data_IF_470821994233
#
_entry.id   IF_470821994233
#
_cell.length_a   1.000
_cell.length_b   1.000
_cell.length_c   1.000
_cell.angle_alpha   90.00
_cell.angle_beta   90.00
_cell.angle_gamma   90.00
#
_symmetry.space_group_name_H-M   'P 1'
#
loop_
_entity.id
_entity.type
_entity.pdbx_description
1 polymer ?
#
# COMPACT_ATOMS: atom_id res chain seq x y z
N UNK A 1 -43.32 -6.78 -58.18
CA UNK A 1 -42.43 -7.02 -57.13
C UNK A 1 -42.53 -5.64 -56.25
N UNK A 2 -42.44 -5.49 -55.21
CA UNK A 2 -42.52 -4.67 -54.16
C UNK A 2 -42.11 -5.17 -52.51
N UNK A 3 -41.04 -5.22 -52.63
CA UNK A 3 -39.78 -5.93 -51.24
C UNK A 3 -40.20 -5.07 -50.11
N UNK A 4 -41.22 -5.63 -48.89
CA UNK A 4 -41.60 -4.77 -47.92
C UNK A 4 -40.27 -5.03 -46.78
N UNK A 5 -39.56 -3.80 -46.61
CA UNK A 5 -38.11 -4.13 -45.70
C UNK A 5 -38.42 -3.55 -44.21
N UNK A 6 -38.53 -4.95 -43.57
CA UNK A 6 -38.81 -4.73 -41.74
C UNK A 6 -37.63 -4.44 -40.99
N UNK A 7 -37.82 -2.97 -41.06
CA UNK A 7 -36.42 -2.50 -40.01
C UNK A 7 -36.98 -2.75 -38.52
N UNK A 8 -36.22 -3.66 -38.07
CA UNK A 8 -35.65 -4.40 -36.67
C UNK A 8 -35.37 -3.19 -36.17
N UNK A 9 -35.62 -2.26 -35.56
CA UNK A 9 -35.14 -1.29 -34.56
C UNK A 9 -34.98 -2.27 -32.63
N UNK A 10 -33.64 -2.55 -32.79
CA UNK A 10 -33.30 -2.87 -31.66
C UNK A 10 -32.53 -2.01 -30.60
N UNK A 11 -33.85 -1.29 -29.46
CA UNK A 11 -33.91 -0.61 -28.72
C UNK A 11 -32.68 -1.29 -27.36
N UNK A 12 -31.63 -1.17 -27.43
CA UNK A 12 -30.20 -1.40 -26.83
C UNK A 12 -31.18 -0.59 -25.40
N UNK A 13 -31.54 -1.23 -24.17
CA UNK A 13 -32.34 -0.39 -23.12
C UNK A 13 -30.58 -0.95 -22.35
N UNK A 14 -30.42 -0.08 -21.72
CA UNK A 14 -28.87 0.40 -20.87
C UNK A 14 -29.78 0.23 -19.80
N UNK A 15 -29.67 -1.09 -18.88
CA UNK A 15 -29.86 -1.48 -17.74
C UNK A 15 -29.12 -0.17 -16.86
N UNK A 16 -29.67 0.53 -15.75
CA UNK A 16 -29.08 1.32 -14.89
C UNK A 16 -28.32 0.34 -14.25
N UNK A 17 -26.54 0.75 -14.36
CA UNK A 17 -25.89 0.50 -13.06
C UNK A 17 -26.67 0.56 -11.48
N UNK A 18 -27.30 -0.16 -11.05
CA UNK A 18 -27.55 -0.03 -9.51
C UNK A 18 -26.52 0.42 -8.79
N UNK A 19 -26.25 1.57 -7.89
CA UNK A 19 -25.35 2.09 -7.15
C UNK A 19 -25.39 0.80 -5.81
N UNK A 20 -24.23 -0.03 -5.69
CA UNK A 20 -24.00 -0.84 -4.54
C UNK A 20 -24.24 -0.03 -3.26
N UNK A 21 -25.43 -0.40 -2.66
CA UNK A 21 -25.54 -0.12 -1.55
C UNK A 21 -24.37 -0.28 -0.32
N UNK A 22 -23.61 0.75 0.24
CA UNK A 22 -22.81 1.28 0.82
C UNK A 22 -22.67 0.35 2.28
N UNK A 23 -22.08 -0.53 2.49
CA UNK A 23 -22.15 -1.20 4.09
C UNK A 23 -21.34 -0.73 4.68
N UNK A 24 -21.67 -0.67 6.10
CA UNK A 24 -21.38 -0.02 7.57
C UNK A 24 -20.77 -0.81 8.24
N UNK A 25 -19.62 -0.91 8.36
CA UNK A 25 -19.36 -1.52 9.56
C UNK A 25 -19.57 -1.03 11.06
N UNK A 26 -20.01 -2.11 12.34
CA UNK A 26 -20.58 -1.69 13.71
C UNK A 26 -19.40 -2.73 14.14
N UNK A 27 -19.30 -2.25 15.53
CA UNK A 27 -18.02 -2.90 16.00
C UNK A 27 -18.99 -3.98 17.00
N UNK A 28 -18.73 -4.91 17.23
CA UNK A 28 -19.37 -6.15 18.34
C UNK A 28 -18.28 -6.82 19.46
N UNK A 29 -17.06 -7.07 19.55
CA UNK A 29 -16.35 -7.16 20.84
C UNK A 29 -14.88 -6.85 20.25
N UNK A 30 -13.92 -6.73 21.05
CA UNK A 30 -12.17 -7.02 21.01
C UNK A 30 -11.85 -8.07 22.13
N UNK A 31 -11.15 -8.69 22.33
CA UNK A 31 -10.24 -9.55 23.51
C UNK A 31 -10.19 -8.34 24.08
N UNK A 32 -9.17 -7.20 23.61
CA UNK A 32 -8.76 -6.15 24.84
C UNK A 32 -8.68 -4.35 24.06
N UNK A 33 -8.89 -4.07 25.30
CA UNK A 33 -8.92 -2.56 24.62
C UNK A 33 -8.27 -1.72 25.91
N UNK A 34 -7.63 -1.15 25.33
CA UNK A 34 -6.65 0.33 26.47
C UNK A 34 -7.96 1.02 26.70
N UNK A 35 -8.45 0.94 27.94
CA UNK A 35 -9.46 2.22 28.18
C UNK A 35 -8.57 2.82 29.62
N UNK A 36 -7.74 2.86 30.11
CA UNK A 36 -7.02 2.91 31.44
C UNK A 36 -5.70 4.10 31.35
N UNK A 37 -5.10 3.99 30.04
CA UNK A 37 -3.91 4.99 29.82
C UNK A 37 -4.55 6.27 28.65
N UNK A 38 -5.32 5.54 27.74
CA UNK A 38 -5.88 6.56 26.79
C UNK A 38 -7.29 6.31 26.12
N UNK A 39 -7.92 6.35 25.15
CA UNK A 39 -9.14 6.10 24.74
C UNK A 39 -8.76 5.33 23.57
N UNK A 40 -8.60 3.92 23.41
CA UNK A 40 -8.12 3.07 22.72
C UNK A 40 -8.83 1.66 22.66
N UNK A 41 -10.43 2.13 22.79
CA UNK A 41 -11.75 1.44 22.49
C UNK A 41 -11.66 0.95 20.75
N UNK A 42 -12.37 -0.71 21.07
CA UNK A 42 -12.22 -1.41 19.78
C UNK A 42 -13.93 -0.59 18.48
N UNK A 43 -14.68 0.42 19.44
CA UNK A 43 -15.83 1.42 18.52
C UNK A 43 -14.54 2.35 17.53
N UNK A 44 -13.09 2.84 17.80
CA UNK A 44 -12.71 3.70 17.01
C UNK A 44 -12.22 3.03 15.80
N UNK A 45 -11.73 1.64 16.15
CA UNK A 45 -11.46 0.99 14.50
C UNK A 45 -12.60 1.08 13.17
N UNK A 46 -13.72 1.45 13.93
CA UNK A 46 -14.60 1.94 12.72
C UNK A 46 -15.86 2.99 12.53
N UNK A 47 -15.38 4.23 13.31
CA UNK A 47 -15.90 5.46 13.33
C UNK A 47 -15.51 6.27 12.39
N UNK A 48 -14.51 6.16 11.67
CA UNK A 48 -14.39 6.78 10.35
C UNK A 48 -13.58 8.25 10.59
N UNK A 49 -12.92 8.04 11.96
CA UNK A 49 -11.87 9.53 12.08
C UNK A 49 -10.50 8.68 12.40
N UNK A 50 -9.10 8.58 11.43
CA UNK A 50 -8.32 8.04 11.59
C UNK A 50 -7.57 8.55 12.51
N UNK A 51 -7.66 9.67 13.00
CA UNK A 51 -6.61 10.29 14.29
C UNK A 51 -7.14 9.37 15.43
N UNK A 52 -8.28 8.84 15.84
CA UNK A 52 -9.06 7.87 16.78
C UNK A 52 -8.32 6.27 16.35
N UNK A 53 -7.97 5.58 17.61
CA UNK A 53 -7.79 4.11 18.03
C UNK A 53 -8.26 3.72 18.23
N UNK A 54 -8.37 1.90 17.71
CA UNK A 54 -8.59 0.60 18.76
C UNK A 54 -7.11 0.77 19.06
N UNK A 55 -6.84 0.39 20.15
CA UNK A 55 -5.60 -0.19 20.81
C UNK A 55 -5.69 -1.34 21.56
N UNK A 56 -4.73 -2.62 21.86
CA UNK A 56 -4.85 -3.58 23.07
C UNK A 56 -4.79 -2.90 24.68
N UNK A 57 -4.71 -3.17 25.27
CA UNK A 57 -4.06 -2.93 26.44
C UNK A 57 -2.88 -2.87 26.76
N UNK A 58 -2.31 -1.90 27.68
CA UNK A 58 -0.66 -1.56 27.38
C UNK A 58 -0.70 -1.45 29.03
N UNK A 59 -1.55 -0.34 29.25
CA UNK A 59 -1.38 0.31 30.62
C UNK A 59 -2.23 -0.84 31.87
N UNK A 60 -1.67 -1.15 32.95
CA UNK A 60 -2.27 -2.34 34.58
C UNK A 60 -1.76 -3.78 33.47
N UNK A 61 -2.25 -4.02 32.21
CA UNK A 61 -1.51 -5.05 31.61
C UNK A 61 -1.21 -4.83 30.20
N UNK A 62 -0.26 -6.29 30.14
CA UNK A 62 0.26 -6.18 28.67
C UNK A 62 -0.30 -7.61 28.12
N UNK A 63 -1.64 -8.01 27.37
CA UNK A 63 -2.03 -9.58 26.92
C UNK A 63 -1.10 -9.79 26.22
N UNK A 64 -0.26 -11.31 25.80
CA UNK A 64 0.37 -11.11 24.62
C UNK A 64 -0.99 -11.50 23.47
N UNK A 65 -0.07 -11.61 22.45
CA UNK A 65 -0.89 -11.89 20.54
C UNK A 65 -1.67 -13.76 21.16
N UNK A 66 -2.35 -13.74 20.64
CA UNK A 66 -3.14 -12.80 19.71
C UNK A 66 -4.12 -12.40 20.33
N UNK A 67 -4.67 -10.95 19.17
CA UNK A 67 -5.78 -10.39 19.39
C UNK A 67 -6.51 -10.02 18.27
N UNK A 68 -7.70 -10.05 18.77
CA UNK A 68 -9.22 -10.39 17.70
C UNK A 68 -10.20 -9.01 17.86
N UNK A 69 -10.67 -8.71 17.06
CA UNK A 69 -11.74 -7.87 17.23
C UNK A 69 -13.07 -8.15 15.87
N UNK A 70 -14.10 -7.87 16.09
CA UNK A 70 -15.53 -8.60 15.40
C UNK A 70 -16.66 -7.44 15.14
N UNK A 71 -16.76 -7.47 14.11
CA UNK A 71 -17.11 -6.20 13.03
C UNK A 71 -18.69 -6.70 12.59
N UNK A 72 -19.60 -6.44 12.73
CA UNK A 72 -20.93 -6.64 11.66
C UNK A 72 -21.01 -5.79 10.77
N UNK A 73 -21.04 -6.19 9.31
CA UNK A 73 -21.61 -5.62 8.08
C UNK A 73 -23.11 -5.03 8.48
N UNK A 74 -23.69 -4.21 8.44
CA UNK A 74 -24.99 -3.92 7.99
C UNK A 74 -25.12 -2.65 6.64
N UNK A 75 -25.92 -3.13 5.94
CA UNK A 75 -26.48 -4.15 6.04
C UNK A 75 -25.52 -5.65 5.53
N UNK A 76 -25.42 -7.05 5.63
CA UNK A 76 -24.66 -8.13 5.55
C UNK A 76 -24.12 -7.63 3.45
N UNK A 77 -23.36 -8.30 3.22
CA UNK A 77 -22.96 -8.40 1.62
C UNK A 77 -22.20 -9.46 1.59
N UNK A 78 -21.72 -9.50 0.21
CA UNK A 78 -20.66 -9.93 -0.38
C UNK A 78 -19.28 -8.68 -0.24
N UNK A 79 -18.42 -9.08 0.42
CA UNK A 79 -17.03 -8.71 0.27
C UNK A 79 -16.25 -9.40 -0.55
N UNK A 80 -15.00 -8.62 -0.91
CA UNK A 80 -13.62 -9.23 -1.62
C UNK A 80 -12.27 -9.00 -1.20
N UNK A 81 -12.61 -8.19 0.00
CA UNK A 81 -11.39 -8.07 1.22
C UNK A 81 -11.51 -6.75 2.16
N UNK A 82 -10.55 -6.91 2.80
CA UNK A 82 -10.55 -6.20 4.35
C UNK A 82 -9.84 -5.01 4.35
N UNK A 83 -9.72 -4.18 4.50
CA UNK A 83 -8.84 -2.91 4.50
C UNK A 83 -8.23 -2.20 6.09
N UNK A 84 -6.90 -2.23 6.25
CA UNK A 84 -6.57 -1.30 7.35
C UNK A 84 -5.47 -0.72 7.71
N UNK A 85 -6.34 0.49 8.29
CA UNK A 85 -4.79 1.52 8.35
C UNK A 85 -4.78 1.95 9.59
N UNK A 86 -3.19 1.55 9.48
CA UNK A 86 -2.58 1.52 10.92
C UNK A 86 -2.98 2.81 11.75
N UNK A 87 -2.51 2.83 13.04
CA UNK A 87 -1.97 4.02 13.74
C UNK A 87 -1.63 5.42 12.57
N UNK A 88 -2.04 6.53 12.93
CA UNK A 88 -1.31 7.78 12.11
C UNK A 88 -0.76 8.47 13.09
N UNK A 89 -0.34 8.24 14.31
CA UNK A 89 0.54 8.97 15.03
C UNK A 89 1.91 8.65 14.57
N UNK A 90 2.98 9.50 15.48
CA UNK A 90 4.32 9.11 15.22
C UNK A 90 4.61 7.79 15.49
N UNK A 91 4.57 6.82 16.38
CA UNK A 91 5.08 5.24 16.67
C UNK A 91 3.83 4.37 15.68
N UNK A 92 4.96 3.37 15.70
CA UNK A 92 3.95 2.25 14.59
C UNK A 92 3.44 1.07 15.86
N UNK A 93 3.84 1.39 16.91
CA UNK A 93 3.25 0.74 18.16
C UNK A 93 1.89 -0.06 17.90
N UNK A 94 1.55 -1.29 17.80
CA UNK A 94 0.27 -2.48 17.55
C UNK A 94 0.02 -1.93 16.39
N UNK A 95 0.93 -1.70 15.18
CA UNK A 95 0.96 -1.78 14.09
C UNK A 95 0.57 -3.61 13.83
N UNK A 96 -0.30 -3.78 12.97
CA UNK A 96 -0.49 -5.44 12.70
C UNK A 96 0.85 -6.03 12.32
N UNK A 97 1.51 -7.23 11.83
CA UNK A 97 2.20 -7.95 11.33
C UNK A 97 1.31 -8.97 10.29
N UNK A 98 1.33 -9.84 11.34
CA UNK A 98 0.85 -11.12 10.51
C UNK A 98 -0.76 -11.47 11.16
N UNK A 99 -1.42 -11.76 10.13
CA UNK A 99 -3.26 -11.68 10.88
C UNK A 99 -3.59 -13.00 10.24
N UNK A 100 -4.87 -12.81 10.47
CA UNK A 100 -5.99 -14.09 10.27
C UNK A 100 -7.24 -13.30 9.75
N UNK A 101 -8.08 -13.52 9.16
CA UNK A 101 -9.34 -12.77 8.84
C UNK A 101 -10.75 -14.27 8.54
N UNK A 102 -11.56 -14.17 9.15
CA UNK A 102 -12.70 -15.40 9.20
C UNK A 102 -13.89 -14.49 9.26
N UNK A 103 -14.64 -15.22 8.60
CA UNK A 103 -16.26 -14.42 8.14
C UNK A 103 -17.32 -15.04 8.68
N UNK A 104 -18.72 -14.91 9.04
CA UNK A 104 -19.90 -15.33 9.57
C UNK A 104 -20.95 -14.47 9.03
N UNK A 105 -21.60 -15.83 8.83
CA UNK A 105 -23.15 -15.16 8.63
C UNK A 105 -24.14 -15.19 10.06
N UNK A 106 -23.54 -15.48 10.91
CA UNK A 106 -24.90 -15.70 12.33
C UNK A 106 -23.99 -14.95 13.58
N UNK A 107 -22.49 -14.21 13.64
CA UNK A 107 -21.69 -13.93 14.23
C UNK A 107 -21.09 -15.12 15.68
N UNK A 108 -21.36 -15.59 15.38
CA UNK A 108 -21.05 -16.78 16.81
C UNK A 108 -20.11 -18.21 16.04
N UNK A 109 -20.23 -18.66 15.07
CA UNK A 109 -19.51 -19.22 14.02
C UNK A 109 -18.79 -18.73 12.83
N UNK A 110 -17.32 -18.61 13.15
CA UNK A 110 -16.53 -18.23 12.02
C UNK A 110 -15.80 -19.24 11.27
N UNK A 111 -15.89 -20.48 11.71
CA UNK A 111 -15.24 -21.59 10.93
C UNK A 111 -13.61 -21.42 10.88
N UNK A 112 -12.94 -21.79 10.07
CA UNK A 112 -11.50 -21.18 9.76
C UNK A 112 -11.28 -20.15 8.65
N UNK A 113 -10.00 -19.74 8.92
CA UNK A 113 -9.48 -18.32 8.49
C UNK A 113 -10.24 -18.74 6.94
N UNK A 114 -10.08 -17.83 6.20
CA UNK A 114 -10.68 -17.61 4.83
C UNK A 114 -9.02 -16.86 4.21
N UNK A 115 -8.38 -16.04 5.07
CA UNK A 115 -7.59 -15.56 4.78
C UNK A 115 -6.28 -15.29 5.75
N UNK A 116 -5.08 -15.24 5.46
CA UNK A 116 -3.81 -15.42 6.05
C UNK A 116 -2.87 -14.77 5.77
N UNK A 117 -1.98 -13.94 6.08
CA UNK A 117 -0.92 -13.25 5.72
C UNK A 117 -0.06 -11.99 6.52
N UNK A 118 0.39 -11.49 5.98
CA UNK A 118 1.44 -9.99 6.50
C UNK A 118 0.65 -8.79 5.86
N UNK A 119 0.56 -7.74 6.81
CA UNK A 119 0.91 -6.21 6.51
C UNK A 119 1.81 -5.77 6.40
N UNK A 120 2.33 -5.04 5.24
CA UNK A 120 3.62 -4.23 4.67
C UNK A 120 3.66 -3.09 6.18
N UNK A 121 4.98 -2.86 6.48
CA UNK A 121 5.01 -1.63 7.35
C UNK A 121 4.82 -0.04 6.39
N UNK A 122 4.60 0.90 7.34
CA UNK A 122 3.78 1.86 6.77
C UNK A 122 2.71 2.76 6.91
N UNK A 123 2.21 3.96 7.52
CA UNK A 123 1.08 4.48 7.41
C UNK A 123 -0.03 4.52 6.85
N UNK A 124 0.27 4.25 5.22
CA UNK A 124 -1.09 4.26 4.40
C UNK A 124 -2.12 2.91 4.57
N UNK A 125 -3.16 3.55 3.91
CA UNK A 125 -3.84 2.19 4.17
C UNK A 125 -3.93 1.04 3.45
N UNK A 126 -3.93 -0.24 3.81
CA UNK A 126 -3.81 -1.66 3.15
C UNK A 126 -5.09 -2.14 2.78
N UNK A 127 -4.96 -3.40 1.91
CA UNK A 127 -5.81 -4.01 1.74
C UNK A 127 -5.48 -5.67 1.31
N UNK A 128 -6.02 -6.53 1.94
CA UNK A 128 -6.07 -7.66 1.80
C UNK A 128 -7.21 -8.28 0.72
N UNK A 129 -6.88 -8.82 -0.78
CA UNK A 129 -7.82 -9.37 -1.07
C UNK A 129 -8.39 -10.84 -1.16
N UNK A 130 -9.37 -11.70 -1.12
CA UNK A 130 -10.04 -13.05 -0.83
C UNK A 130 -10.99 -13.38 -2.18
N UNK A 131 -11.69 -14.83 -2.28
CA UNK A 131 -12.19 -14.41 -3.01
C UNK A 131 -13.80 -14.39 -2.41
N UNK A 132 -14.10 -13.71 -3.17
CA UNK A 132 -15.97 -13.09 -3.06
C UNK A 132 -16.72 -13.77 -1.97
N UNK A 133 -16.62 -13.42 -0.62
CA UNK A 133 -17.70 -14.34 0.08
C UNK A 133 -18.49 -13.87 0.70
N UNK A 134 -19.87 -14.06 0.98
CA UNK A 134 -21.12 -13.53 1.65
C UNK A 134 -20.82 -13.66 2.84
N UNK A 135 -21.24 -12.44 3.95
CA UNK A 135 -20.92 -12.84 5.16
C UNK A 135 -22.16 -11.13 6.26
N UNK A 136 -22.17 -11.43 7.01
CA UNK A 136 -23.04 -10.52 8.17
C UNK A 136 -21.86 -10.00 8.98
N UNK A 137 -20.61 -10.69 9.24
CA UNK A 137 -19.46 -10.37 10.12
C UNK A 137 -18.16 -10.92 9.63
N UNK A 138 -17.46 -9.84 10.14
CA UNK A 138 -15.90 -10.10 10.17
C UNK A 138 -14.93 -10.07 11.15
N UNK A 139 -13.83 -10.80 11.42
CA UNK A 139 -13.44 -10.85 12.37
C UNK A 139 -11.64 -10.70 11.97
N UNK A 140 -10.88 -9.69 12.11
CA UNK A 140 -9.61 -9.28 11.86
C UNK A 140 -8.83 -10.04 13.40
N UNK A 141 -7.98 -10.85 13.10
CA UNK A 141 -7.54 -11.78 14.40
C UNK A 141 -5.81 -11.34 14.19
N UNK A 142 -5.53 -10.22 15.17
CA UNK A 142 -3.66 -10.09 15.00
C UNK A 142 -2.52 -11.08 15.60
N UNK A 143 -1.94 -11.89 14.87
CA UNK A 143 -1.00 -12.64 16.02
C UNK A 143 0.11 -11.97 15.75
N UNK A 144 1.07 -10.86 15.45
CA UNK A 144 2.08 -10.33 15.55
C UNK A 144 2.21 -8.70 15.42
N UNK A 145 2.76 -7.78 15.72
CA UNK A 145 3.21 -6.61 15.58
C UNK A 145 4.34 -6.82 15.08
N UNK A 146 4.40 -5.29 14.17
CA UNK A 146 5.73 -4.93 12.80
C UNK A 146 6.76 -4.69 13.59
N UNK A 147 7.05 -4.69 14.97
CA UNK A 147 8.33 -4.62 15.99
C UNK A 147 7.73 -5.78 16.98
N UNK A 148 7.29 -6.72 16.73
CA UNK A 148 7.49 -8.02 17.73
C UNK A 148 7.08 -7.73 19.28
N UNK A 149 6.20 -6.56 19.56
CA UNK A 149 5.83 -6.42 20.55
C UNK A 149 4.45 -7.05 20.81
N UNK A 150 3.63 -7.14 22.26
CA UNK A 150 2.28 -7.45 22.82
C UNK A 150 1.24 -6.80 21.93
N UNK A 151 1.18 -5.33 21.44
CA UNK A 151 0.08 -4.22 21.30
C UNK A 151 -0.80 -4.74 19.90
N UNK A 152 -1.57 -4.37 19.95
CA UNK A 152 -2.53 -4.40 18.23
C UNK A 152 -3.21 -2.98 18.21
N UNK A 153 -3.49 -2.31 17.30
CA UNK A 153 -3.66 -1.18 17.15
C UNK A 153 -4.41 -0.85 15.56
N UNK A 154 -5.93 -0.21 15.41
CA UNK A 154 -6.30 -0.17 14.49
C UNK A 154 -6.79 1.48 14.21
N UNK A 155 -6.42 2.22 13.07
CA UNK A 155 -7.12 3.63 13.25
C UNK A 155 -8.32 3.27 12.45
N UNK A 156 -8.76 2.31 11.50
CA UNK A 156 -9.19 2.21 10.69
C UNK A 156 -9.80 0.18 10.36
N UNK A 157 -10.45 -0.37 10.45
CA UNK A 157 -11.02 -1.68 9.53
C UNK A 157 -12.04 -0.78 9.16
N UNK A 158 -12.17 -1.79 7.77
CA UNK A 158 -12.78 -1.77 6.41
C UNK A 158 -13.38 -3.06 5.47
N UNK A 159 -14.26 -2.93 4.57
CA UNK A 159 -14.17 -3.82 3.89
C UNK A 159 -14.41 -3.50 2.44
N UNK A 160 -13.89 -4.73 1.48
CA UNK A 160 -14.50 -3.88 -0.08
C UNK A 160 -15.59 -4.70 -0.36
N UNK A 161 -16.31 -3.97 -1.00
CA UNK A 161 -17.31 -4.92 -1.62
C UNK A 161 -17.50 -5.49 -2.71
N UNK A 162 -17.54 -6.58 -3.50
CA UNK A 162 -17.99 -6.77 -4.85
C UNK A 162 -18.30 -5.55 -5.69
N UNK A 163 -17.54 -5.27 -6.48
CA UNK A 163 -17.50 -4.25 -7.98
C UNK A 163 -17.10 -3.11 -7.08
N UNK A 164 -16.75 -2.58 -5.84
CA UNK A 164 -16.08 -1.43 -5.24
C UNK A 164 -14.31 -0.84 -5.75
N UNK A 165 -14.66 0.15 -6.79
CA UNK A 165 -13.47 -0.02 -7.05
C UNK A 165 -12.55 0.72 -5.71
N UNK A 166 -10.99 0.73 -5.22
CA UNK A 166 -10.59 0.89 -4.77
C UNK A 166 -8.76 1.70 -4.96
N UNK A 167 -8.08 2.45 -5.02
CA UNK A 167 -6.64 2.70 -5.37
C UNK A 167 -5.62 1.63 -3.61
N UNK A 168 -4.73 0.75 -4.32
CA UNK A 168 -4.24 0.18 -3.51
C UNK A 168 -2.28 0.55 -3.29
N UNK A 169 -1.82 0.83 -2.54
CA UNK A 169 -0.30 0.67 -2.65
C UNK A 169 0.09 -0.78 -2.70
N UNK A 170 0.58 -0.79 -3.78
CA UNK A 170 1.64 -2.02 -3.44
C UNK A 170 2.53 -2.52 -2.80
N UNK A 171 3.47 -3.74 -2.49
CA UNK A 171 4.27 -3.92 -1.62
C UNK A 171 5.58 -3.72 -2.92
N UNK A 172 6.43 -2.61 -2.79
CA UNK A 172 7.62 -2.68 -3.52
C UNK A 172 9.00 -3.40 -3.10
N UNK A 173 9.40 -4.24 -3.88
CA UNK A 173 10.80 -4.79 -3.69
C UNK A 173 11.64 -4.85 -4.56
N UNK A 174 12.90 -4.28 -4.32
CA UNK A 174 13.79 -3.73 -5.88
C UNK A 174 14.27 -5.28 -6.06
N UNK A 175 14.25 -5.12 -7.46
CA UNK A 175 14.84 -6.37 -8.38
C UNK A 175 16.32 -6.33 -8.93
N UNK A 176 16.48 -5.18 -9.20
CA UNK A 176 17.80 -4.66 -9.64
C UNK A 176 18.22 -3.42 -9.63
N UNK A 177 19.43 -3.30 -9.11
CA UNK A 177 19.90 -1.81 -9.51
C UNK A 177 21.03 -1.92 -10.72
N UNK A 178 21.69 -1.27 -10.90
CA UNK A 178 23.11 -1.61 -12.07
C UNK A 178 24.21 -0.75 -11.03
N UNK A 179 23.75 0.06 -9.72
CA UNK A 179 25.49 0.24 -8.98
C UNK A 179 24.87 -0.13 -7.30
N UNK A 180 25.73 0.08 -6.75
CA UNK A 180 24.91 0.14 -5.07
C UNK A 180 26.48 0.38 -4.18
N UNK A 181 26.33 1.72 -3.09
CA UNK A 181 27.57 1.64 -2.33
C UNK A 181 27.08 1.14 -1.36
N UNK A 182 28.60 -0.04 -0.56
CA UNK A 182 27.92 -1.02 0.15
C UNK A 182 29.57 -1.07 0.96
N UNK A 183 30.40 -0.22 1.11
CA UNK A 183 32.00 -0.16 0.88
C UNK A 183 31.97 1.16 2.00
N UNK A 184 31.84 2.14 1.92
CA UNK A 184 31.51 3.43 2.37
C UNK A 184 30.38 3.72 3.32
N UNK A 185 29.29 3.09 3.18
CA UNK A 185 28.05 3.18 3.56
C UNK A 185 26.96 2.12 3.55
N UNK A 186 25.68 2.35 4.03
CA UNK A 186 24.67 1.27 3.67
C UNK A 186 23.97 1.86 2.70
N UNK A 187 24.65 2.03 1.14
CA UNK A 187 24.11 2.49 0.24
C UNK A 187 23.03 1.64 -0.15
N UNK A 188 22.22 0.21 0.34
CA UNK A 188 21.82 -1.10 -0.55
C UNK A 188 20.57 -0.19 -1.57
N UNK A 189 20.36 -0.73 -2.84
CA UNK A 189 19.10 -0.85 -3.63
C UNK A 189 17.47 -0.85 -2.38
N UNK A 190 17.85 -2.16 -1.67
CA UNK A 190 16.85 -1.95 -1.02
C UNK A 190 16.51 -1.09 -0.39
N UNK A 191 16.99 0.02 0.23
CA UNK A 191 16.51 1.32 1.32
C UNK A 191 16.20 2.29 0.47
N UNK A 192 15.39 2.37 -0.70
CA UNK A 192 14.85 3.38 -1.77
C UNK A 192 13.39 3.00 -1.35
N UNK A 193 12.88 1.51 -1.08
CA UNK A 193 11.63 0.99 -0.77
C UNK A 193 11.32 0.55 0.62
N UNK A 194 11.97 0.87 1.68
CA UNK A 194 11.66 0.07 3.12
C UNK A 194 11.45 0.99 3.71
N UNK A 195 10.44 2.25 3.53
CA UNK A 195 9.51 3.41 3.77
C UNK A 195 10.25 3.96 5.41
N UNK A 196 11.64 4.10 4.91
CA UNK A 196 12.49 5.01 6.11
C UNK A 196 12.95 6.26 5.63
N UNK A 197 12.53 7.09 5.51
CA UNK A 197 13.13 8.43 5.19
C UNK A 197 14.53 8.71 5.57
N UNK A 198 15.06 8.34 6.76
CA UNK A 198 16.63 7.95 6.94
C UNK A 198 17.50 7.08 6.03
N UNK A 199 17.35 5.99 5.44
CA UNK A 199 18.11 4.99 5.20
C UNK A 199 17.76 5.80 3.39
N UNK A 200 18.93 5.22 2.63
CA UNK A 200 18.78 5.80 1.16
C UNK A 200 20.01 4.62 0.68
N UNK A 201 19.30 4.57 -0.95
CA UNK A 201 20.01 3.95 -1.84
C UNK A 201 21.33 4.90 -2.63
N UNK A 202 22.32 4.48 -2.83
CA UNK A 202 23.12 5.06 -2.76
C UNK A 202 24.06 4.24 -3.87
N UNK A 203 24.28 4.89 -5.26
CA UNK A 203 25.53 4.29 -6.45
C UNK A 203 26.81 4.52 -5.80
N UNK A 204 27.86 3.29 -5.73
CA UNK A 204 29.10 3.49 -5.70
C UNK A 204 29.94 4.77 -5.91
N UNK A 205 30.69 4.85 -4.63
CA UNK A 205 31.79 6.56 -4.78
C UNK A 205 32.54 5.77 -3.84
N UNK A 206 33.40 4.67 -3.28
CA UNK A 206 34.08 4.76 -2.41
C UNK A 206 35.25 4.06 -3.51
N UNK A 207 34.62 2.92 -3.58
CA UNK A 207 35.85 2.04 -4.34
C UNK A 207 35.92 2.23 -5.95
N UNK A 208 34.47 2.75 -6.61
CA UNK A 208 34.11 3.20 -7.59
C UNK A 208 33.09 4.28 -7.76
N UNK A 209 33.51 5.00 -9.42
CA UNK A 209 32.61 6.19 -9.58
C UNK A 209 31.87 5.94 -11.12
N UNK A 210 31.26 5.09 -11.19
CA UNK A 210 30.62 4.78 -12.59
C UNK A 210 29.25 5.90 -13.16
N UNK A 211 29.90 6.73 -13.76
CA UNK A 211 29.09 7.63 -14.60
C UNK A 211 27.42 6.94 -14.69
N UNK A 212 26.87 8.19 -14.70
CA UNK A 212 25.31 8.33 -15.08
C UNK A 212 25.26 7.82 -16.59
N UNK A 213 23.90 6.79 -16.68
CA UNK A 213 22.85 6.83 -16.17
C UNK A 213 23.00 5.67 -15.65
N UNK A 214 21.88 5.63 -13.98
CA UNK A 214 22.12 4.69 -13.68
C UNK A 214 20.42 4.25 -13.15
N UNK A 215 20.22 2.89 -13.34
CA UNK A 215 19.18 2.26 -12.88
C UNK A 215 18.35 1.62 -11.21
N UNK A 216 17.02 1.59 -11.28
CA UNK A 216 16.60 1.17 -10.44
C UNK A 216 15.53 0.16 -10.70
N UNK A 217 14.93 -0.99 -10.58
CA UNK A 217 13.95 -1.53 -10.90
C UNK A 217 13.09 -1.96 -9.93
N UNK A 218 12.22 -2.15 -9.55
CA UNK A 218 11.62 -2.61 -8.37
C UNK A 218 10.12 -3.32 -8.72
N UNK A 219 9.99 -4.17 -8.44
CA UNK A 219 8.81 -5.07 -8.27
C UNK A 219 7.63 -4.80 -7.45
N UNK A 220 6.17 -4.92 -8.36
CA UNK A 220 4.71 -4.43 -7.45
C UNK A 220 4.07 -5.88 -7.14
N UNK A 221 4.25 -5.75 -5.99
CA UNK A 221 2.98 -7.04 -5.43
C UNK A 221 1.67 -6.50 -4.83
N UNK A 222 0.91 -6.81 -5.05
CA UNK A 222 0.46 -7.51 -6.38
C UNK A 222 0.61 -6.36 -7.63
N UNK A 223 0.48 -6.82 -8.97
CA UNK A 223 0.74 -5.97 -10.08
C UNK A 223 -0.31 -4.81 -9.85
N UNK A 224 -0.08 -3.39 -10.30
CA UNK A 224 -1.03 -2.97 -9.74
C UNK A 224 -1.52 -1.60 -10.85
N UNK A 225 -2.65 -0.92 -11.25
CA UNK A 225 -3.25 -0.09 -12.05
C UNK A 225 -2.48 1.62 -11.31
N UNK A 226 -1.22 2.04 -11.89
CA UNK A 226 -0.21 3.50 -11.45
C UNK A 226 -1.06 4.50 -12.25
N UNK A 227 -0.76 5.72 -11.74
CA UNK A 227 -1.36 6.66 -12.46
C UNK A 227 0.11 7.75 -11.78
N UNK A 228 1.19 7.54 -11.23
CA UNK A 228 2.02 8.36 -10.77
C UNK A 228 3.56 7.27 -10.25
N UNK A 229 4.08 8.36 -9.43
CA UNK A 229 4.80 7.52 -8.94
C UNK A 229 5.68 8.88 -8.09
N UNK A 230 6.65 8.48 -7.18
CA UNK A 230 7.35 9.10 -6.12
C UNK A 230 7.88 8.82 -5.91
N UNK A 231 9.28 10.31 -5.84
CA UNK A 231 10.42 10.05 -5.62
C UNK A 231 11.21 11.09 -4.10
N UNK A 232 11.78 10.57 -3.16
CA UNK A 232 12.17 11.16 -2.34
C UNK A 232 14.18 11.49 -2.08
N UNK A 233 15.08 12.41 -2.34
CA UNK A 233 16.17 12.37 -2.32
C UNK A 233 16.74 12.19 -1.04
N UNK A 234 17.99 11.74 -0.41
CA UNK A 234 18.28 11.92 0.36
C UNK A 234 18.47 12.84 1.64
N UNK A 235 17.81 12.42 2.74
CA UNK A 235 17.47 13.72 3.59
C UNK A 235 18.32 14.07 4.53
N UNK A 236 19.40 13.19 4.78
CA UNK A 236 20.75 13.91 5.52
C UNK A 236 21.50 14.95 4.88
N UNK A 237 22.51 15.62 5.50
CA UNK A 237 23.03 16.91 5.12
C UNK A 237 23.52 16.96 3.83
N UNK A 238 23.60 16.02 3.44
CA UNK A 238 24.39 16.07 1.63
C UNK A 238 23.28 16.02 0.59
N UNK A 239 23.14 16.40 -0.52
CA UNK A 239 22.48 16.66 -1.54
C UNK A 239 23.37 15.58 -2.90
N UNK A 240 24.25 14.82 -2.31
CA UNK A 240 24.84 14.28 -3.49
C UNK A 240 23.80 13.30 -3.97
N UNK A 241 23.72 13.18 -5.74
CA UNK A 241 23.09 11.75 -6.26
C UNK A 241 21.54 12.28 -6.29
N UNK A 242 21.12 13.41 -5.71
CA UNK A 242 19.82 13.72 -5.99
C UNK A 242 19.66 13.98 -7.77
N UNK A 243 18.59 12.99 -8.41
CA UNK A 243 18.17 12.44 -9.42
C UNK A 243 17.42 14.18 -9.94
N UNK A 244 18.44 14.60 -11.23
CA UNK A 244 18.01 15.73 -12.20
C UNK A 244 16.92 15.36 -13.44
N UNK A 245 17.53 14.47 -14.38
CA UNK A 245 17.14 14.75 -15.39
C UNK A 245 16.62 13.16 -15.63
N UNK A 246 15.49 12.22 -15.41
CA UNK A 246 14.97 10.89 -15.25
C UNK A 246 14.03 10.66 -16.56
N UNK A 247 13.93 9.40 -16.73
CA UNK A 247 13.28 8.56 -17.62
C UNK A 247 12.42 7.41 -16.70
N UNK A 248 10.93 7.17 -16.78
CA UNK A 248 10.23 6.62 -15.97
C UNK A 248 9.77 5.43 -16.42
N UNK A 249 9.84 4.24 -16.87
CA UNK A 249 9.55 3.11 -17.35
C UNK A 249 8.45 2.02 -16.53
N UNK A 250 7.62 1.00 -17.62
CA UNK A 250 6.69 0.39 -16.21
C UNK A 250 6.87 -0.67 -17.49
N UNK A 251 6.90 -2.35 -16.95
CA UNK A 251 6.52 -3.24 -17.15
C UNK A 251 5.38 -4.19 -16.97
N UNK A 252 5.25 -5.17 -17.45
CA UNK A 252 4.06 -6.23 -16.80
C UNK A 252 5.10 -7.62 -16.46
N UNK A 253 5.72 -7.47 -17.04
CA UNK A 253 6.86 -9.05 -16.64
C UNK A 253 8.25 -8.50 -16.53
N UNK A 254 8.47 -7.76 -16.05
CA UNK A 254 9.80 -7.23 -15.82
C UNK A 254 11.19 -7.55 -16.44
N UNK A 255 11.05 -7.63 -18.34
CA UNK A 255 11.47 -7.91 -19.17
C UNK A 255 11.24 -6.87 -20.36
N UNK A 256 9.98 -6.89 -20.13
CA UNK A 256 9.99 -5.61 -21.66
C UNK A 256 9.31 -4.02 -20.72
N UNK A 257 10.21 -2.98 -21.30
CA UNK A 257 9.72 -1.49 -20.53
C UNK A 257 9.32 -1.03 -21.63
N UNK A 258 9.18 -1.10 -23.12
CA UNK A 258 9.10 -0.29 -24.02
C UNK A 258 9.62 1.15 -23.87
N UNK A 259 8.66 1.99 -23.99
CA UNK A 259 9.20 3.51 -23.92
C UNK A 259 9.04 3.91 -22.57
N UNK A 260 9.56 5.31 -22.03
CA UNK A 260 9.31 5.87 -20.70
C UNK A 260 7.93 6.37 -20.91
N UNK A 261 6.91 5.79 -19.51
CA UNK A 261 5.71 6.59 -19.61
C UNK A 261 6.18 7.92 -18.87
N UNK A 262 6.84 8.37 -18.34
CA UNK A 262 7.38 9.93 -17.98
C UNK A 262 9.09 10.25 -18.36
N UNK A 263 8.85 11.19 -18.46
CA UNK A 263 10.50 11.83 -18.36
C UNK A 263 10.66 13.37 -18.06
N UNK A 264 11.58 13.67 -17.62
CA UNK A 264 11.60 15.28 -16.89
C UNK A 264 13.16 15.74 -16.24
N UNK A 265 12.93 16.25 -15.29
CA UNK A 265 13.44 17.16 -14.51
C UNK A 265 13.47 17.04 -13.36
N UNK A 266 14.14 16.93 -12.34
CA UNK A 266 13.32 17.06 -10.91
C UNK A 266 14.35 18.46 -10.40
N UNK A 267 13.62 19.23 -9.37
CA UNK A 267 14.10 20.66 -8.91
C UNK A 267 15.16 20.00 -7.96
N UNK A 268 16.17 20.79 -7.99
CA UNK A 268 17.30 20.30 -6.72
C UNK A 268 17.06 20.90 -5.32
N UNK A 269 16.16 19.98 -4.57
CA UNK A 269 15.85 20.10 -3.02
C UNK A 269 15.41 19.21 -2.94
N UNK A 270 15.00 18.81 -1.79
CA UNK A 270 15.40 17.70 -0.85
C UNK A 270 13.45 17.05 -0.75
N UNK A 271 12.41 17.79 -1.19
CA UNK A 271 11.32 17.99 -0.91
C UNK A 271 10.80 16.63 -1.94
N UNK A 272 9.83 15.87 -1.28
CA UNK A 272 9.11 14.58 -2.03
C UNK A 272 9.14 14.95 -3.43
N UNK A 273 9.04 14.55 -4.34
CA UNK A 273 9.01 14.87 -6.26
C UNK A 273 7.79 13.95 -6.40
N UNK A 274 6.91 14.38 -6.84
CA UNK A 274 5.44 13.51 -7.21
C UNK A 274 5.54 13.94 -9.37
N UNK A 275 5.11 12.87 -9.87
CA UNK A 275 5.46 12.69 -11.47
C UNK A 275 3.94 11.96 -11.90
N UNK A 276 2.94 12.70 -12.14
CA UNK A 276 1.24 12.01 -12.65
C UNK A 276 1.92 11.24 -14.30
N UNK A 277 1.09 10.48 -14.70
CA UNK A 277 0.79 9.99 -16.13
C UNK A 277 -0.37 8.80 -16.28
N UNK A 278 -0.83 8.61 -17.45
CA UNK A 278 -2.27 8.36 -17.86
C UNK A 278 -2.16 6.97 -17.16
N UNK A 279 -3.01 5.94 -16.57
CA UNK A 279 -3.05 5.23 -15.56
C UNK A 279 -2.69 4.20 -16.23
N UNK A 280 -1.29 2.97 -15.90
CA UNK A 280 -1.30 2.17 -16.97
C UNK A 280 -1.03 0.59 -15.81
N UNK A 281 -1.33 -0.37 -15.99
CA UNK A 281 -1.04 -1.45 -15.44
C UNK A 281 0.63 -2.05 -15.37
N UNK A 282 1.20 -1.75 -13.98
CA UNK A 282 2.51 -2.54 -14.28
C UNK A 282 2.54 -3.17 -12.81
N UNK A 283 3.27 -4.21 -13.31
CA UNK A 283 4.03 -5.44 -12.55
C UNK A 283 5.56 -5.08 -11.95
N UNK A 284 6.12 -4.03 -12.63
CA UNK A 284 7.56 -3.72 -12.24
C UNK A 284 7.98 -2.11 -12.55
N UNK A 285 8.15 -1.52 -12.62
CA UNK A 285 8.60 0.16 -12.37
C UNK A 285 10.05 -0.22 -12.71
N UNK A 286 11.01 1.25 -13.32
CA UNK A 286 12.04 1.54 -13.58
C UNK A 286 12.41 2.93 -13.82
N UNK A 287 12.89 3.25 -13.12
CA UNK A 287 13.75 4.61 -12.70
C UNK A 287 14.90 4.70 -13.40
N UNK A 288 15.05 5.38 -14.03
CA UNK A 288 16.54 5.38 -14.95
C UNK A 288 16.95 7.20 -14.67
N UNK A 289 17.81 7.65 -13.62
CA UNK A 289 18.46 8.87 -13.41
C UNK A 289 19.48 9.48 -14.64
N UNK A 290 19.37 10.05 -15.20
CA UNK A 290 20.28 10.67 -16.85
C UNK A 290 21.26 11.21 -16.07
N UNK A 291 21.41 11.72 -15.22
CA UNK A 291 21.94 13.38 -14.63
C UNK A 291 21.76 13.32 -13.40
N UNK A 292 22.91 13.70 -12.32
CA UNK A 292 22.63 14.56 -11.15
C UNK A 292 22.46 15.99 -10.96
N UNK A 293 22.00 16.40 -9.75
CA UNK A 293 21.56 17.71 -10.03
C UNK A 293 22.76 18.85 -9.92
N UNK A 294 23.99 18.39 -9.56
CA UNK A 294 25.00 18.87 -9.64
C UNK A 294 26.28 18.70 -11.06
N UNK A 295 25.51 17.65 -11.27
CA UNK A 295 26.22 17.26 -12.61
C UNK A 295 27.35 16.09 -12.35
N UNK A 296 27.28 15.39 -10.95
CA UNK A 296 28.38 14.43 -10.55
C UNK A 296 28.13 13.06 -11.10
N UNK A 297 28.74 12.15 -10.69
CA UNK A 297 28.55 10.82 -11.17
C UNK A 297 27.44 9.99 -10.74
N UNK A 298 26.67 10.50 -9.66
CA UNK A 298 25.65 9.57 -8.94
C UNK A 298 24.46 9.98 -8.62
N UNK A 299 23.79 8.33 -7.96
CA UNK A 299 22.16 8.60 -8.06
C UNK A 299 21.68 8.07 -6.68
N UNK A 300 21.26 8.67 -5.51
CA UNK A 300 20.80 8.29 -4.69
C UNK A 300 19.20 8.68 -4.38
N UNK A 301 18.74 7.34 -3.52
CA UNK A 301 16.80 7.79 -3.20
C UNK A 301 17.07 7.63 -1.36
N UNK A 302 16.34 8.40 -0.79
CA UNK A 302 15.61 7.88 0.24
C UNK A 302 14.26 6.93 -0.29
N UNK A 303 13.34 7.11 -0.84
CA UNK A 303 12.22 6.59 -1.06
C UNK A 303 11.72 6.87 -2.73
N UNK A 304 11.63 5.80 -3.12
CA UNK A 304 11.01 5.52 -4.08
C UNK A 304 9.35 4.50 -4.23
N UNK A 305 8.36 5.51 -4.51
CA UNK A 305 7.04 4.91 -4.33
C UNK A 305 6.08 5.22 -5.34
N UNK A 306 4.95 4.56 -5.98
CA UNK A 306 3.94 4.76 -6.81
C UNK A 306 2.88 5.33 -6.51
N UNK A 307 1.57 6.08 -7.16
CA UNK A 307 0.31 6.51 -7.12
C UNK A 307 -0.62 5.47 -7.67
N UNK A 308 -1.15 4.66 -6.66
CA UNK A 308 -1.66 3.48 -7.13
C UNK A 308 -3.26 4.56 -7.84
N UNK A 309 -3.89 4.06 -9.18
CA UNK A 309 -5.02 3.99 -9.40
C UNK A 309 -5.89 3.52 -9.06
N UNK A 310 -7.40 3.86 -9.18
CA UNK A 310 -8.52 2.64 -8.64
C UNK A 310 -8.51 2.19 -9.58
N UNK A 311 -9.11 0.66 -9.25
CA UNK A 311 -8.97 -0.75 -9.78
C UNK A 311 -10.30 -1.43 -9.47
#
# INVERSE_FOLDING_TARGET
>A
MKTLLTFLVVVSLALPTLAVEKVTLKFVSADSEETAGEDGRGANAVDGNPETIWHTQWQDASPAHPHEIVLKLDPPCKIIGLTYLPRQGETENGDIKEYEIYVSTDGKDFGKPIKKGEFRRGKDKKAVFFPATQCAYIKLKALSEINDQNWTSAAEIGVVQEGEKIAIMPTLTVEKVDSEETTGEDGKGANAVDGKPETFWHTQWQDASPACPHEIIIKLEPATKIKGFTYLPRQDETANGTIKDYEFYVSTDGKDFGKPVAKGAFENNKEKKTVLFDAVNAGYIKLRALSEVNGEAWTSAAEISVVPAEQ
#
